data_IF_658367510045
#
_entry.id   IF_658367510045
#
_cell.length_a   1.000
_cell.length_b   1.000
_cell.length_c   1.000
_cell.angle_alpha   90.00
_cell.angle_beta   90.00
_cell.angle_gamma   90.00
#
_symmetry.space_group_name_H-M   'P 1'
#
loop_
_entity.id
_entity.type
_entity.pdbx_description
1 polymer ?
#
# COMPACT_ATOMS: atom_id res chain seq x y z
N UNK A 1 -2.40 -6.19 13.29
CA UNK A 1 -2.24 -6.80 11.49
C UNK A 1 -3.11 -7.72 11.32
N UNK A 2 -2.91 -8.91 11.96
CA UNK A 2 -3.27 -10.15 11.92
C UNK A 2 -4.71 -10.70 11.80
N UNK A 3 -5.29 -10.03 12.11
CA UNK A 3 -6.85 -10.50 11.87
C UNK A 3 -7.63 -10.57 10.52
N UNK A 4 -6.29 -9.83 9.35
CA UNK A 4 -6.93 -10.16 8.14
C UNK A 4 -5.74 -10.85 7.11
N UNK A 5 -5.03 -10.59 8.16
CA UNK A 5 -3.84 -11.90 7.23
C UNK A 5 -3.86 -13.08 6.16
N UNK A 6 -5.07 -14.37 7.30
CA UNK A 6 -5.35 -14.97 6.34
C UNK A 6 -6.36 -14.91 5.39
N UNK A 7 -6.89 -13.91 5.23
CA UNK A 7 -8.29 -13.61 4.57
C UNK A 7 -7.04 -13.49 3.29
N UNK A 8 -6.16 -12.49 3.38
CA UNK A 8 -5.47 -12.05 2.30
C UNK A 8 -4.82 -12.86 1.57
N UNK A 9 -4.13 -13.79 2.13
CA UNK A 9 -3.64 -14.88 1.84
C UNK A 9 -4.29 -15.96 1.63
N UNK A 10 -5.65 -16.39 1.54
CA UNK A 10 -6.39 -16.98 1.03
C UNK A 10 -7.00 -16.46 -0.36
N UNK A 11 -7.22 -15.30 -0.54
CA UNK A 11 -7.08 -14.10 -1.43
C UNK A 11 -6.41 -14.68 -2.57
N UNK A 12 -5.17 -14.08 -2.43
CA UNK A 12 -3.85 -14.29 -3.28
C UNK A 12 -3.42 -15.50 -3.66
N UNK A 13 -3.42 -17.06 -2.44
CA UNK A 13 -3.62 -18.25 -3.11
C UNK A 13 -4.32 -18.63 -3.63
N UNK A 14 -5.59 -18.35 -4.01
CA UNK A 14 -6.97 -18.31 -4.77
C UNK A 14 -7.29 -17.55 -6.03
N UNK A 15 -6.39 -16.71 -6.67
CA UNK A 15 -6.39 -15.54 -7.37
C UNK A 15 -5.21 -15.91 -8.07
N UNK A 16 -5.07 -15.65 -9.34
CA UNK A 16 -3.98 -15.14 -9.97
C UNK A 16 -3.49 -13.85 -9.72
N UNK A 17 -2.16 -13.28 -9.56
CA UNK A 17 -2.17 -12.12 -9.27
C UNK A 17 -2.41 -11.03 -10.25
N UNK A 18 -3.14 -11.29 -11.31
CA UNK A 18 -3.43 -9.93 -11.99
C UNK A 18 -4.74 -10.44 -12.07
N UNK A 19 -5.74 -11.26 -11.37
CA UNK A 19 -7.21 -11.10 -11.44
C UNK A 19 -8.02 -10.15 -11.73
N UNK A 20 -8.85 -9.80 -11.97
CA UNK A 20 -9.91 -8.69 -11.39
C UNK A 20 -10.29 -8.34 -10.19
N UNK A 21 -10.23 -9.28 -9.39
CA UNK A 21 -10.42 -9.39 -7.80
C UNK A 21 -9.03 -8.52 -7.02
N UNK A 22 -7.85 -9.21 -7.19
CA UNK A 22 -6.92 -8.77 -6.90
C UNK A 22 -6.81 -7.24 -7.59
N UNK A 23 -6.95 -6.86 -8.87
CA UNK A 23 -7.09 -5.32 -9.28
C UNK A 23 -7.80 -4.85 -8.53
N UNK A 24 -9.24 -5.15 -8.54
CA UNK A 24 -10.07 -4.30 -7.44
C UNK A 24 -10.39 -4.24 -6.02
N UNK A 25 -9.33 -5.14 -5.70
CA UNK A 25 -9.26 -4.98 -4.14
C UNK A 25 -8.03 -3.65 -3.64
N UNK A 26 -6.95 -4.48 -4.74
CA UNK A 26 -5.64 -2.78 -5.35
C UNK A 26 -6.17 -1.38 -5.26
N UNK A 27 -6.81 -1.51 -6.05
CA UNK A 27 -7.42 -0.38 -6.13
C UNK A 27 -8.48 0.45 -5.33
N UNK A 28 -9.16 -0.08 -4.33
CA UNK A 28 -10.00 -0.04 -3.16
C UNK A 28 -9.03 0.50 -2.23
N UNK A 29 -8.24 -0.47 -1.92
CA UNK A 29 -7.00 0.06 -1.04
C UNK A 29 -6.35 1.44 -1.14
N UNK A 30 -5.71 1.63 -2.77
CA UNK A 30 -5.67 3.12 -3.48
C UNK A 30 -5.86 4.04 -2.90
N UNK A 31 -7.42 3.69 -2.93
CA UNK A 31 -8.48 5.21 -2.98
C UNK A 31 -8.47 5.37 -1.24
N UNK A 32 -8.49 4.77 -0.72
CA UNK A 32 -8.45 4.74 0.70
C UNK A 32 -6.99 5.24 1.39
N UNK A 33 -5.98 4.93 1.11
CA UNK A 33 -4.46 5.44 1.36
C UNK A 33 -4.83 6.56 0.90
N UNK A 34 -5.47 7.09 -0.49
CA UNK A 34 -5.35 8.74 -0.64
C UNK A 34 -5.78 9.69 -0.12
N UNK A 35 -7.23 8.96 0.53
CA UNK A 35 -7.97 9.65 1.42
C UNK A 35 -7.67 9.95 2.24
N UNK A 36 -7.39 9.18 3.39
CA UNK A 36 -6.49 9.02 4.34
C UNK A 36 -5.12 10.01 4.62
N UNK A 37 -4.02 10.11 3.30
CA UNK A 37 -2.98 10.58 3.51
C UNK A 37 -3.64 12.00 3.07
N UNK A 38 -4.75 12.39 2.20
CA UNK A 38 -4.88 13.84 2.00
C UNK A 38 -5.45 14.71 2.98
N UNK A 39 -5.88 13.75 4.10
CA UNK A 39 -6.50 14.56 5.23
C UNK A 39 -5.63 14.64 6.54
N UNK A 40 -4.59 14.35 6.25
CA UNK A 40 -2.92 13.91 7.11
C UNK A 40 -2.11 15.20 6.26
N UNK A 41 -1.99 15.17 5.05
CA UNK A 41 -1.58 16.00 4.30
C UNK A 41 -2.48 18.02 4.46
N UNK A 42 -3.74 17.83 4.47
CA UNK A 42 -4.13 18.93 3.86
C UNK A 42 -3.80 20.35 5.05
N UNK A 43 -2.66 20.43 5.88
CA UNK A 43 -2.22 21.55 6.41
C UNK A 43 -0.37 21.61 6.23
N UNK A 44 -0.60 20.70 5.38
CA UNK A 44 1.11 20.89 5.39
C UNK A 44 1.33 21.52 4.06
N UNK A 45 2.98 22.40 4.28
CA UNK A 45 3.51 22.86 2.44
C UNK A 45 4.04 22.00 2.35
N UNK A 46 4.36 21.75 0.89
CA UNK A 46 5.30 21.10 -0.04
C UNK A 46 5.32 21.99 -1.36
N UNK A 47 6.15 22.36 -1.89
CA UNK A 47 6.53 22.62 -3.36
C UNK A 47 5.96 21.81 -4.29
N UNK A 48 5.30 20.59 -4.07
CA UNK A 48 4.33 20.10 -4.99
C UNK A 48 3.03 19.81 -4.37
N UNK A 49 2.10 19.99 -5.52
CA UNK A 49 0.62 19.22 -5.06
C UNK A 49 1.00 18.21 -4.08
N UNK A 50 -0.35 18.74 -2.66
CA UNK A 50 -0.35 17.59 -1.92
C UNK A 50 -1.40 16.72 -2.25
N UNK A 51 -1.71 16.23 -3.33
CA UNK A 51 -2.77 15.47 -4.04
C UNK A 51 -1.43 14.40 -4.70
N UNK A 52 -0.66 15.36 -5.22
CA UNK A 52 0.88 14.24 -6.19
C UNK A 52 1.80 13.81 -4.97
N UNK A 53 1.93 14.95 -3.85
CA UNK A 53 2.34 13.70 -2.49
C UNK A 53 1.91 12.65 -1.88
N UNK A 54 -0.03 12.50 -1.60
CA UNK A 54 -0.76 11.52 -1.27
C UNK A 54 -0.79 9.86 -2.00
N UNK A 55 -0.70 10.47 -3.12
CA UNK A 55 -0.73 9.31 -4.00
C UNK A 55 0.75 8.92 -4.37
N UNK A 56 1.65 10.15 -4.49
CA UNK A 56 3.65 8.78 -4.52
C UNK A 56 3.07 7.82 -3.15
N UNK A 57 2.74 8.88 -1.66
CA UNK A 57 3.10 7.46 -0.32
C UNK A 57 1.74 6.59 -0.85
N UNK A 58 0.94 6.35 -1.17
CA UNK A 58 -0.21 5.67 -0.93
C UNK A 58 0.31 4.79 -2.22
N UNK A 59 1.00 4.80 -3.18
CA UNK A 59 1.50 3.70 -4.12
C UNK A 59 2.63 3.00 -3.57
N UNK A 60 3.43 3.87 -2.94
CA UNK A 60 4.84 3.13 -2.74
C UNK A 60 4.76 2.38 -1.29
N UNK A 61 3.69 2.66 -0.45
CA UNK A 61 2.61 1.74 0.69
C UNK A 61 1.99 0.34 0.06
N UNK A 62 1.76 0.99 -0.74
CA UNK A 62 0.41 -0.41 -1.53
C UNK A 62 1.82 -1.63 -2.13
N UNK A 63 2.94 -1.21 -2.99
CA UNK A 63 3.51 -1.67 -3.51
C UNK A 63 4.44 -3.11 -2.67
N UNK A 64 5.23 -2.65 -1.54
CA UNK A 64 5.18 -2.82 -0.63
C UNK A 64 4.41 -4.31 0.11
N UNK A 65 3.01 -3.52 0.06
CA UNK A 65 2.07 -4.39 0.70
C UNK A 65 2.17 -5.32 0.02
N UNK A 66 1.25 -5.48 -1.36
CA UNK A 66 1.95 -5.79 -2.87
C UNK A 66 2.76 -6.96 -2.70
N UNK A 67 4.61 -6.72 -2.63
CA UNK A 67 5.16 -7.35 -2.61
C UNK A 67 5.28 -8.74 -1.53
N UNK A 68 4.67 -8.13 -0.09
CA UNK A 68 4.51 -9.01 1.01
C UNK A 68 3.41 -9.78 0.99
N UNK A 69 1.74 -9.64 0.45
CA UNK A 69 0.94 -10.77 0.38
C UNK A 69 0.24 -11.24 -0.37
N UNK A 70 0.76 -10.36 -1.66
CA UNK A 70 0.35 -11.19 -3.34
C UNK A 70 1.86 -11.41 -3.67
N UNK A 71 2.75 -11.16 -3.33
CA UNK A 71 4.11 -11.86 -4.36
C UNK A 71 4.51 -12.81 -3.32
N UNK A 72 4.47 -12.60 -2.26
CA UNK A 72 4.40 -13.61 -1.57
C UNK A 72 5.98 -13.44 -0.75
N UNK A 73 6.59 -12.11 -0.55
CA UNK A 73 7.61 -11.75 0.22
C UNK A 73 7.37 -11.74 1.54
N UNK A 74 7.43 -12.52 2.46
CA UNK A 74 7.14 -12.34 3.84
C UNK A 74 8.47 -11.33 4.54
N UNK A 75 7.62 -10.11 4.73
CA UNK A 75 8.57 -9.46 5.25
C UNK A 75 7.83 -9.28 6.90
N UNK A 76 8.87 -9.30 8.25
CA UNK A 76 8.17 -8.32 9.20
C UNK A 76 7.50 -7.47 9.27
N UNK A 77 6.98 -6.40 10.30
CA UNK A 77 6.16 -5.42 10.19
C UNK A 77 7.52 -3.98 9.99
N UNK A 78 8.63 -4.38 10.64
CA UNK A 78 9.68 -3.32 10.95
C UNK A 78 10.27 -3.41 9.47
N UNK A 79 10.54 -4.03 8.54
CA UNK A 79 11.53 -5.02 7.49
C UNK A 79 10.62 -3.94 6.46
N UNK A 80 8.88 -4.37 6.97
CA UNK A 80 8.08 -3.36 5.48
C UNK A 80 8.10 -1.68 5.82
N UNK A 81 8.20 -1.63 6.88
CA UNK A 81 8.78 -0.17 7.03
C UNK A 81 10.26 0.26 6.53
N UNK A 82 11.16 -0.12 6.85
CA UNK A 82 12.35 0.51 6.41
C UNK A 82 12.43 0.24 4.61
N UNK A 83 11.59 -0.55 3.87
CA UNK A 83 11.27 -0.68 2.47
C UNK A 83 10.79 0.64 2.37
N UNK A 84 9.37 1.04 2.69
CA UNK A 84 8.67 2.35 2.55
C UNK A 84 9.62 3.17 2.86
N UNK A 85 10.67 3.57 4.28
CA UNK A 85 11.26 4.60 4.16
C UNK A 85 12.33 4.74 2.76
N UNK A 86 12.86 3.70 2.46
CA UNK A 86 13.86 4.12 1.54
C UNK A 86 13.34 4.27 0.10
N UNK A 87 12.04 3.63 0.26
CA UNK A 87 11.72 4.06 -1.21
C UNK A 87 11.00 5.27 -1.59
N UNK A 88 10.83 5.65 -0.19
CA UNK A 88 10.51 7.04 -0.02
C UNK A 88 11.44 7.94 -0.05
N UNK A 89 12.70 7.97 0.46
CA UNK A 89 14.02 8.55 0.08
C UNK A 89 13.60 9.05 1.36
N UNK A 90 13.63 8.73 2.73
CA UNK A 90 13.69 8.79 4.00
C UNK A 90 14.65 8.71 5.13
#
# INVERSE_FOLDING_TARGET
MDQHRELLTQLAKHNANNSSIVSSIYEYFKNEAITILKQDLKNQTSKVPLELVAKHYSNTILLVLKWIFIENHPLSKREAMEYVDELLGK
#
